data_IF_687062647750
#
_entry.id   IF_687062647750
#
_cell.length_a   1.000
_cell.length_b   1.000
_cell.length_c   1.000
_cell.angle_alpha   90.00
_cell.angle_beta   90.00
_cell.angle_gamma   90.00
#
_symmetry.space_group_name_H-M   'P 1'
#
loop_
_entity.id
_entity.type
_entity.pdbx_description
1 polymer ?
#
# COMPACT_ATOMS: atom_id res chain seq x y z
N UNK A 1 6.07 31.01 -21.23
CA UNK A 1 7.21 29.76 -20.94
C UNK A 1 7.26 29.03 -19.66
N UNK A 2 6.09 28.91 -19.08
CA UNK A 2 6.28 27.49 -17.91
C UNK A 2 6.31 26.11 -17.84
N UNK A 3 5.82 25.99 -19.36
CA UNK A 3 5.94 24.52 -19.51
C UNK A 3 6.83 23.75 -19.84
N UNK A 4 7.79 24.06 -19.37
CA UNK A 4 9.48 23.71 -19.61
C UNK A 4 10.02 23.00 -18.21
N UNK A 5 9.52 23.54 -16.86
CA UNK A 5 10.22 22.89 -15.65
C UNK A 5 9.56 22.17 -15.41
N UNK A 6 7.94 21.99 -15.65
CA UNK A 6 7.34 20.40 -14.96
C UNK A 6 7.90 18.57 -15.77
N UNK A 7 8.63 19.33 -17.19
CA UNK A 7 8.80 17.84 -17.75
C UNK A 7 10.27 17.82 -17.31
N UNK A 8 11.42 18.43 -16.67
CA UNK A 8 12.42 18.24 -16.17
C UNK A 8 12.36 17.83 -14.60
N UNK A 9 10.87 18.07 -14.07
CA UNK A 9 11.49 17.08 -12.46
C UNK A 9 10.94 15.56 -12.84
N UNK A 10 10.40 15.48 -14.22
CA UNK A 10 10.06 14.11 -14.02
C UNK A 10 11.37 13.05 -14.49
N UNK A 11 11.84 13.28 -15.38
CA UNK A 11 13.50 12.58 -15.40
C UNK A 11 14.14 12.44 -14.28
N UNK A 12 14.56 13.44 -13.59
CA UNK A 12 15.12 13.08 -12.68
C UNK A 12 14.89 12.10 -11.33
N UNK A 13 13.99 11.82 -11.18
CA UNK A 13 13.19 10.51 -10.76
C UNK A 13 13.37 9.36 -10.90
N UNK A 14 13.15 8.87 -12.46
CA UNK A 14 13.60 7.97 -13.32
C UNK A 14 15.20 7.36 -13.01
N UNK A 15 16.03 8.34 -12.93
CA UNK A 15 17.25 7.98 -12.95
C UNK A 15 17.87 8.10 -11.50
N UNK A 16 16.98 8.43 -10.32
CA UNK A 16 17.22 7.95 -9.01
C UNK A 16 17.12 6.65 -8.79
N UNK A 17 15.46 6.01 -9.37
CA UNK A 17 14.94 4.39 -9.39
C UNK A 17 16.34 3.11 -9.91
N UNK A 18 17.08 3.95 -10.76
CA UNK A 18 17.80 3.05 -11.63
C UNK A 18 19.23 3.06 -10.73
N UNK A 19 19.84 4.05 -10.14
CA UNK A 19 20.67 3.85 -9.19
C UNK A 19 20.32 3.20 -7.78
N UNK A 20 19.18 2.75 -7.46
CA UNK A 20 19.10 2.17 -6.46
C UNK A 20 18.78 0.52 -6.55
N UNK A 21 18.44 0.66 -7.94
CA UNK A 21 18.23 -0.78 -8.26
C UNK A 21 19.18 -1.38 -9.27
N UNK A 22 19.92 -1.60 -8.62
CA UNK A 22 21.40 -2.48 -9.72
C UNK A 22 20.80 -3.66 -9.15
N UNK A 23 20.62 -4.98 -9.47
CA UNK A 23 20.06 -6.52 -9.27
C UNK A 23 21.22 -6.81 -9.25
N UNK A 24 22.58 -6.63 -8.88
CA UNK A 24 23.59 -7.14 -8.13
C UNK A 24 23.33 -8.52 -8.15
N UNK A 25 23.31 -9.35 -8.83
CA UNK A 25 22.80 -10.76 -8.57
C UNK A 25 24.36 -11.47 -7.67
N UNK A 26 24.36 -11.36 -6.42
CA UNK A 26 25.40 -11.92 -5.11
C UNK A 26 24.83 -13.38 -5.44
N UNK A 27 24.43 -14.42 -5.76
CA UNK A 27 24.54 -15.57 -5.87
C UNK A 27 25.19 -16.19 -6.20
N UNK A 28 26.22 -15.52 -7.05
CA UNK A 28 27.44 -16.01 -7.72
C UNK A 28 28.90 -16.20 -6.56
N UNK A 29 28.87 -15.74 -5.49
CA UNK A 29 29.75 -15.49 -4.05
C UNK A 29 30.17 -16.02 -3.37
N UNK A 30 28.95 -17.31 -2.86
CA UNK A 30 28.69 -17.91 -2.23
C UNK A 30 28.40 -19.31 -2.52
N UNK A 31 29.88 -20.44 -2.86
CA UNK A 31 29.94 -21.32 -2.90
C UNK A 31 29.47 -21.92 -1.13
N UNK A 32 28.57 -22.35 -0.88
CA UNK A 32 27.77 -22.73 -0.16
C UNK A 32 28.42 -24.39 -0.05
N UNK A 33 29.43 -24.55 1.07
CA UNK A 33 30.28 -26.10 1.01
C UNK A 33 29.29 -26.83 1.79
N UNK A 34 28.35 -27.60 1.03
CA UNK A 34 27.36 -28.03 1.15
C UNK A 34 28.20 -28.88 3.10
N UNK A 35 27.62 -29.07 4.19
CA UNK A 35 27.79 -29.61 5.20
C UNK A 35 28.01 -30.58 4.98
N UNK A 36 29.33 -31.33 4.41
CA UNK A 36 29.19 -32.93 4.54
C UNK A 36 29.11 -33.90 6.16
N UNK A 37 27.67 -33.38 6.99
CA UNK A 37 27.96 -33.58 8.25
C UNK A 37 26.84 -33.99 8.35
N UNK A 38 26.82 -35.85 8.01
CA UNK A 38 25.66 -36.72 7.92
C UNK A 38 24.62 -36.37 9.79
N UNK A 39 23.64 -35.71 9.37
CA UNK A 39 22.56 -35.50 10.17
C UNK A 39 22.12 -36.70 10.90
N UNK A 40 22.80 -37.86 11.05
CA UNK A 40 22.32 -39.32 11.10
C UNK A 40 22.64 -40.10 12.75
N UNK A 41 23.28 -39.09 13.67
CA UNK A 41 23.40 -39.27 15.13
C UNK A 41 22.19 -39.00 15.72
N UNK A 42 21.14 -40.32 16.61
CA UNK A 42 19.89 -39.99 16.75
C UNK A 42 20.22 -39.58 18.35
N UNK A 43 19.37 -38.35 18.16
CA UNK A 43 19.78 -37.32 19.82
C UNK A 43 19.04 -38.65 21.15
N UNK A 44 19.55 -38.45 21.81
CA UNK A 44 18.71 -39.13 22.99
C UNK A 44 17.81 -38.39 23.51
N UNK A 45 16.37 -39.43 23.79
CA UNK A 45 15.27 -39.03 24.17
C UNK A 45 15.47 -37.65 25.50
N UNK A 46 14.46 -37.05 25.29
CA UNK A 46 14.56 -35.86 25.87
C UNK A 46 13.63 -36.40 27.39
N UNK A 47 13.96 -37.12 28.57
CA UNK A 47 13.10 -37.10 29.56
C UNK A 47 12.88 -36.60 30.60
N UNK A 48 13.13 -35.21 30.33
CA UNK A 48 12.93 -33.70 30.90
C UNK A 48 11.31 -33.68 30.85
N UNK A 49 10.54 -33.33 31.87
CA UNK A 49 8.92 -32.99 31.78
C UNK A 49 8.84 -31.46 31.56
N UNK A 50 8.63 -30.87 30.17
CA UNK A 50 8.15 -29.64 30.13
C UNK A 50 7.89 -29.01 31.30
N UNK A 51 8.95 -27.98 31.78
CA UNK A 51 8.27 -27.08 32.44
C UNK A 51 7.25 -25.78 31.82
N UNK A 52 6.36 -25.35 32.86
CA UNK A 52 5.71 -24.44 32.23
C UNK A 52 6.12 -23.16 32.10
N UNK A 53 6.15 -22.39 31.04
CA UNK A 53 6.26 -20.91 30.68
C UNK A 53 5.32 -20.06 31.20
N UNK A 54 5.93 -19.45 32.34
CA UNK A 54 4.97 -18.88 33.00
C UNK A 54 5.08 -17.35 32.32
N UNK A 55 5.75 -16.99 31.51
CA UNK A 55 5.92 -15.78 30.86
C UNK A 55 4.72 -15.95 29.59
N UNK A 56 4.93 -17.39 29.23
CA UNK A 56 3.42 -17.38 27.82
C UNK A 56 2.48 -17.12 28.17
N UNK A 57 2.21 -17.16 29.93
CA UNK A 57 0.63 -16.87 30.37
C UNK A 57 0.27 -15.61 29.05
N UNK A 58 -1.13 -16.13 28.27
CA UNK A 58 -1.43 -15.13 27.67
C UNK A 58 -2.39 -14.18 28.76
N UNK A 59 -2.36 -13.04 28.96
CA UNK A 59 -2.83 -12.11 29.37
C UNK A 59 -3.97 -11.71 28.68
N UNK A 60 -5.47 -11.96 29.45
CA UNK A 60 -6.51 -12.02 28.37
C UNK A 60 -6.73 -10.81 27.10
N UNK A 61 -6.06 -10.93 25.85
CA UNK A 61 -5.98 -9.83 25.08
C UNK A 61 -7.42 -9.53 25.02
N UNK A 62 -7.99 -7.97 25.00
CA UNK A 62 -9.31 -7.17 24.86
C UNK A 62 -9.74 -7.66 23.52
N UNK A 63 -10.91 -8.17 23.27
CA UNK A 63 -11.63 -8.11 22.05
C UNK A 63 -11.18 -7.14 21.63
N UNK A 64 -10.99 -6.86 20.15
CA UNK A 64 -11.12 -5.63 19.50
C UNK A 64 -12.62 -4.95 19.23
N UNK A 65 -13.30 -4.03 19.49
CA UNK A 65 -14.12 -3.35 18.98
C UNK A 65 -14.80 -3.91 18.19
N UNK A 66 -16.44 -4.80 17.98
CA UNK A 66 -16.70 -4.91 16.73
C UNK A 66 -16.30 -3.95 15.66
N UNK A 67 -16.18 -3.74 14.45
CA UNK A 67 -15.95 -2.84 13.37
C UNK A 67 -17.50 -2.69 12.91
N UNK A 68 -18.68 -1.33 12.79
CA UNK A 68 -19.73 -1.22 12.39
C UNK A 68 -19.76 -1.51 11.02
N UNK A 69 -20.97 -2.56 10.15
CA UNK A 69 -20.67 -2.82 9.04
C UNK A 69 -21.75 -2.01 8.41
N UNK A 70 -20.96 -1.28 7.40
CA UNK A 70 -22.60 -1.04 6.29
C UNK A 70 -23.77 -2.30 5.87
N UNK A 71 -24.71 -1.63 5.50
CA UNK A 71 -25.61 -2.81 5.39
C UNK A 71 -25.14 -2.07 3.44
N UNK A 72 -25.72 -3.37 2.33
CA UNK A 72 -25.35 -2.82 0.92
C UNK A 72 -26.86 -1.82 0.44
N UNK A 73 -28.04 -1.95 1.49
CA UNK A 73 -28.65 -0.76 0.99
C UNK A 73 -28.26 0.40 1.43
N UNK A 74 -27.30 0.70 2.45
CA UNK A 74 -26.62 2.02 3.31
C UNK A 74 -25.39 2.17 2.61
N UNK A 75 -24.94 1.65 1.64
CA UNK A 75 -23.42 1.79 0.50
C UNK A 75 -24.22 2.52 -0.37
N UNK A 76 -25.31 1.58 -0.85
CA UNK A 76 -26.00 2.13 -2.77
C UNK A 76 -26.75 3.47 -2.16
N UNK A 77 -27.16 3.98 -1.02
CA UNK A 77 -28.17 5.29 -0.83
C UNK A 77 -26.94 6.06 -0.72
N UNK A 78 -25.86 6.31 -0.31
CA UNK A 78 -24.58 7.26 -0.35
C UNK A 78 -24.26 7.20 -2.11
N UNK A 79 -24.05 5.70 -2.33
CA UNK A 79 -23.33 6.00 -3.74
C UNK A 79 -24.70 6.96 -4.75
N UNK A 80 -25.57 6.81 -4.58
CA UNK A 80 -26.89 7.83 -5.25
C UNK A 80 -26.73 9.16 -5.02
N UNK A 81 -26.29 9.68 -3.54
CA UNK A 81 -26.04 10.95 -3.17
C UNK A 81 -25.09 11.61 -3.72
N UNK A 82 -24.00 11.23 -3.76
CA UNK A 82 -22.33 11.39 -4.53
C UNK A 82 -22.59 11.33 -5.80
N UNK A 83 -23.36 10.55 -6.77
CA UNK A 83 -23.45 10.75 -8.01
C UNK A 83 -24.01 11.96 -8.19
N UNK A 84 -25.38 12.00 -7.71
CA UNK A 84 -26.23 13.63 -7.89
C UNK A 84 -25.27 15.03 -7.64
N UNK A 85 -24.36 14.78 -6.32
CA UNK A 85 -23.22 15.56 -6.46
C UNK A 85 -22.61 16.24 -6.88
N UNK A 86 -21.71 14.98 -7.91
CA UNK A 86 -21.04 14.79 -8.65
C UNK A 86 -21.43 15.34 -10.28
N UNK A 87 -22.68 14.92 -10.46
CA UNK A 87 -23.86 15.68 -11.72
C UNK A 87 -23.85 17.21 -11.41
N UNK A 88 -24.21 17.41 -10.54
CA UNK A 88 -24.64 18.78 -10.43
C UNK A 88 -22.93 19.74 -10.14
N UNK A 89 -22.13 19.42 -9.99
CA UNK A 89 -20.89 19.80 -10.22
C UNK A 89 -20.43 20.32 -11.25
N UNK A 90 -20.96 19.14 -11.95
CA UNK A 90 -20.34 18.96 -13.46
C UNK A 90 -20.69 20.20 -14.37
N UNK A 91 -22.48 20.13 -13.87
CA UNK A 91 -23.10 21.20 -14.55
C UNK A 91 -22.98 22.88 -14.13
N UNK A 92 -22.15 22.88 -12.73
CA UNK A 92 -22.50 24.21 -12.42
C UNK A 92 -20.47 24.50 -12.96
N UNK A 93 -19.58 23.99 -13.26
CA UNK A 93 -18.72 23.82 -14.14
C UNK A 93 -18.63 24.41 -15.05
N UNK A 94 -19.81 23.67 -15.95
CA UNK A 94 -19.75 24.10 -17.46
C UNK A 94 -20.58 25.16 -17.41
N UNK A 95 -21.44 25.50 -16.64
CA UNK A 95 -22.12 27.12 -16.52
C UNK A 95 -20.81 28.27 -16.28
N UNK A 96 -19.56 27.71 -15.06
CA UNK A 96 -18.74 28.50 -15.03
C UNK A 96 -17.52 29.09 -16.24
N UNK A 97 -17.73 27.76 -17.23
CA UNK A 97 -16.76 28.31 -18.20
C UNK A 97 -17.63 28.78 -19.44
N UNK A 98 -18.97 28.32 -19.49
CA UNK A 98 -19.65 28.95 -20.71
C UNK A 98 -19.37 30.66 -20.21
N UNK A 99 -19.46 31.13 -19.11
CA UNK A 99 -19.28 32.37 -18.69
C UNK A 99 -18.07 33.13 -18.52
N UNK A 100 -17.34 32.17 -18.73
CA UNK A 100 -15.85 32.64 -18.83
C UNK A 100 -15.42 33.01 -19.62
N UNK A 101 -15.41 32.17 -20.90
CA UNK A 101 -15.72 32.37 -22.44
C UNK A 101 -16.24 33.35 -23.29
N UNK A 102 -17.66 33.81 -22.56
CA UNK A 102 -18.47 34.77 -22.68
C UNK A 102 -17.67 36.59 -22.48
N UNK A 103 -16.91 36.40 -21.68
CA UNK A 103 -16.26 37.59 -20.95
C UNK A 103 -14.87 38.00 -22.17
N UNK A 104 -14.01 36.86 -22.84
CA UNK A 104 -13.22 37.07 -23.58
C UNK A 104 -13.54 37.99 -24.93
N UNK A 105 -14.73 37.55 -25.16
CA UNK A 105 -15.12 38.02 -27.18
C UNK A 105 -15.80 39.44 -26.78
N UNK A 106 -15.77 40.37 -25.56
CA UNK A 106 -16.63 41.72 -25.94
C UNK A 106 -15.39 42.60 -25.58
N UNK A 107 -13.82 42.37 -25.71
CA UNK A 107 -13.08 43.45 -25.57
C UNK A 107 -12.20 43.06 -26.63
#
# INVERSE_FOLDING_TARGET
MKKLTSVAALGVATFALAACGSSDDASSDLEVDSVEMPANEPLEPIEEEPVEDTAAAIEAVETPAAVSTETATEAADRAETVAAEAAAAAEAAEAADAAANLDIEVE
#
